data_IF_022572366204
#
_entry.id   IF_022572366204
#
_cell.length_a   1.000
_cell.length_b   1.000
_cell.length_c   1.000
_cell.angle_alpha   90.00
_cell.angle_beta   90.00
_cell.angle_gamma   90.00
#
_symmetry.space_group_name_H-M   'P 1'
#
loop_
_entity.id
_entity.type
_entity.pdbx_description
1 polymer ?
#
# COMPACT_ATOMS: atom_id res chain seq x y z
N UNK A 1 7.91 -24.96 37.30
CA UNK A 1 9.25 -24.30 37.23
C UNK A 1 9.20 -23.04 35.96
N UNK A 2 9.50 -21.98 36.31
CA UNK A 2 9.50 -20.59 35.50
C UNK A 2 10.50 -20.47 34.66
N UNK A 3 10.66 -19.90 33.57
CA UNK A 3 11.46 -18.94 33.16
C UNK A 3 11.17 -18.33 32.09
N UNK A 4 10.57 -17.31 31.86
CA UNK A 4 10.81 -16.01 30.67
C UNK A 4 11.27 -15.24 31.37
N UNK A 5 12.51 -14.72 30.21
CA UNK A 5 13.60 -13.72 30.17
C UNK A 5 12.44 -12.37 29.09
N UNK A 6 12.01 -11.53 29.81
CA UNK A 6 11.54 -10.54 29.08
C UNK A 6 12.76 -9.34 29.04
N UNK A 7 13.30 -9.03 27.87
CA UNK A 7 14.56 -7.42 27.77
C UNK A 7 13.76 -6.44 27.55
N UNK A 8 13.58 -5.83 28.84
CA UNK A 8 12.74 -4.37 28.83
C UNK A 8 14.16 -2.94 28.64
N UNK A 9 14.67 -2.75 27.44
CA UNK A 9 15.86 -1.84 28.07
C UNK A 9 15.10 -0.27 27.72
N UNK A 10 15.12 0.18 29.46
CA UNK A 10 14.83 1.61 29.23
C UNK A 10 16.24 2.01 29.86
N UNK A 11 16.38 3.16 28.97
CA UNK A 11 18.24 3.94 29.51
C UNK A 11 17.66 5.30 29.51
N UNK A 12 17.32 6.05 30.44
CA UNK A 12 17.04 6.91 30.97
C UNK A 12 18.74 7.37 31.22
N UNK A 13 19.31 8.86 30.61
CA UNK A 13 20.19 9.64 30.77
C UNK A 13 19.84 10.59 30.43
N UNK A 14 19.76 11.61 32.07
CA UNK A 14 19.56 12.87 32.22
C UNK A 14 20.73 13.57 32.12
N UNK A 15 20.83 15.30 31.43
CA UNK A 15 21.05 16.47 31.90
C UNK A 15 22.82 16.26 31.39
N UNK A 16 23.00 17.23 30.87
CA UNK A 16 23.77 18.28 31.35
C UNK A 16 23.40 19.90 30.20
N UNK A 17 23.49 20.87 30.83
CA UNK A 17 22.76 22.19 30.53
C UNK A 17 24.50 22.55 29.70
N UNK A 18 24.57 23.71 29.06
CA UNK A 18 25.51 24.86 28.42
C UNK A 18 24.17 25.47 28.12
N UNK A 19 24.92 26.90 29.00
CA UNK A 19 24.36 28.24 28.34
C UNK A 19 25.39 29.28 28.26
N UNK A 20 25.06 29.60 26.93
CA UNK A 20 25.66 31.14 26.55
C UNK A 20 26.02 31.01 25.18
N UNK A 21 25.20 32.13 24.36
CA UNK A 21 26.44 33.52 24.24
C UNK A 21 25.15 34.45 23.59
N UNK A 22 25.14 35.40 23.48
CA UNK A 22 24.48 36.65 23.14
C UNK A 22 24.75 36.89 21.61
N UNK A 23 24.15 37.54 21.06
CA UNK A 23 24.25 38.92 20.28
C UNK A 23 23.48 39.16 19.44
N UNK A 24 23.10 40.46 19.42
CA UNK A 24 22.56 41.79 18.54
C UNK A 24 20.93 41.63 18.70
N UNK A 25 20.22 42.18 18.60
CA UNK A 25 19.11 42.95 17.63
C UNK A 25 20.11 43.61 16.98
N UNK A 26 19.56 43.41 15.62
CA UNK A 26 19.86 44.31 14.41
C UNK A 26 18.32 44.34 13.91
N UNK A 27 17.61 45.54 14.23
CA UNK A 27 16.72 46.11 13.03
C UNK A 27 16.95 46.04 11.63
N UNK A 28 15.88 45.21 11.21
CA UNK A 28 16.18 45.02 9.82
C UNK A 28 15.03 45.86 8.95
N UNK A 29 15.08 47.29 8.66
CA UNK A 29 13.99 47.75 7.87
C UNK A 29 14.12 47.02 6.55
N UNK A 30 13.64 46.26 6.01
CA UNK A 30 13.41 45.85 5.01
C UNK A 30 12.78 46.50 3.92
N UNK A 31 13.83 47.11 3.04
CA UNK A 31 13.46 48.13 1.73
C UNK A 31 12.74 46.80 1.11
N UNK A 32 11.54 46.60 0.73
CA UNK A 32 10.62 46.06 -0.55
C UNK A 32 10.96 46.85 -1.53
N UNK A 33 12.04 46.05 -1.54
CA UNK A 33 12.64 46.21 -3.99
C UNK A 33 13.86 45.24 -4.31
N UNK A 34 13.19 43.57 -4.07
CA UNK A 34 14.15 43.15 -4.73
C UNK A 34 13.23 41.52 -4.61
N UNK A 35 12.16 41.48 -4.75
CA UNK A 35 11.07 40.17 -4.91
C UNK A 35 11.18 39.28 -5.42
N UNK A 36 11.33 39.52 -7.36
CA UNK A 36 11.24 39.15 -8.41
C UNK A 36 12.61 37.87 -8.36
N UNK A 37 13.67 38.21 -7.83
CA UNK A 37 14.91 37.33 -8.37
C UNK A 37 15.13 36.19 -7.06
N UNK A 38 14.07 36.06 -5.73
CA UNK A 38 14.40 35.24 -4.45
C UNK A 38 12.99 34.26 -4.88
N UNK A 39 12.18 34.44 -5.27
CA UNK A 39 11.23 33.45 -6.13
C UNK A 39 11.74 31.71 -6.58
N UNK A 40 11.98 32.76 -7.75
CA UNK A 40 11.90 31.51 -8.55
C UNK A 40 13.12 30.28 -8.40
N UNK A 41 14.47 30.76 -7.60
CA UNK A 41 15.38 29.59 -6.58
C UNK A 41 14.23 28.90 -5.77
N UNK A 42 14.32 29.43 -5.10
CA UNK A 42 13.20 28.84 -3.77
C UNK A 42 12.05 27.69 -4.53
N UNK A 43 11.65 28.21 -5.39
CA UNK A 43 10.28 27.49 -5.85
C UNK A 43 10.54 26.30 -6.90
N UNK A 44 11.45 26.04 -7.47
CA UNK A 44 12.57 24.90 -8.11
C UNK A 44 13.01 23.95 -6.74
N UNK A 45 13.45 24.56 -5.47
CA UNK A 45 13.67 23.45 -4.70
C UNK A 45 12.48 22.77 -3.95
N UNK A 46 11.44 23.73 -3.51
CA UNK A 46 10.25 23.68 -2.91
C UNK A 46 9.15 22.53 -3.97
N UNK A 47 9.49 22.49 -5.31
CA UNK A 47 8.60 21.88 -6.00
C UNK A 47 9.22 20.25 -6.24
N UNK A 48 10.59 20.43 -6.02
CA UNK A 48 11.37 19.10 -6.07
C UNK A 48 11.34 18.44 -4.86
N UNK A 49 10.98 19.06 -3.16
CA UNK A 49 10.96 18.66 -2.02
C UNK A 49 9.39 18.01 -1.97
N UNK A 50 8.00 18.45 -3.24
CA UNK A 50 7.10 18.09 -2.88
C UNK A 50 7.01 17.14 -3.85
N UNK A 51 7.89 17.25 -4.81
CA UNK A 51 7.68 15.70 -6.09
C UNK A 51 8.71 14.27 -5.50
N UNK A 52 9.06 14.40 -4.55
CA UNK A 52 9.68 12.88 -4.17
C UNK A 52 9.15 12.67 -2.51
N UNK A 53 7.90 13.16 -2.47
CA UNK A 53 7.26 12.64 -1.21
C UNK A 53 6.85 11.19 -1.66
N UNK A 54 6.91 9.69 -0.88
CA UNK A 54 6.40 8.24 -1.47
C UNK A 54 5.47 8.28 -0.47
N UNK A 55 3.67 8.21 -0.44
CA UNK A 55 2.85 7.31 -0.01
C UNK A 55 3.34 5.32 0.49
N UNK A 56 3.06 5.36 1.61
CA UNK A 56 3.69 4.01 1.85
C UNK A 56 2.32 3.38 2.23
N UNK A 57 2.42 1.70 1.22
CA UNK A 57 1.41 1.37 1.43
C UNK A 57 1.80 -0.24 2.78
N UNK A 58 0.66 -0.91 2.91
CA UNK A 58 1.31 -2.13 3.60
C UNK A 58 0.50 -3.16 2.56
N UNK A 59 1.50 -4.51 3.00
CA UNK A 59 0.96 -6.10 1.92
C UNK A 59 0.90 -6.49 3.13
N UNK A 60 -0.69 -7.06 2.88
CA UNK A 60 -1.02 -7.67 4.47
C UNK A 60 -1.49 -9.13 3.76
N UNK A 61 -1.58 -10.39 4.84
CA UNK A 61 -2.26 -11.88 4.59
C UNK A 61 -2.74 -12.25 6.06
N UNK A 62 -3.35 -12.95 6.05
CA UNK A 62 -4.10 -13.79 7.18
C UNK A 62 -3.20 -15.03 7.63
N UNK A 63 -3.03 -14.91 8.55
CA UNK A 63 -2.74 -16.24 9.54
C UNK A 63 -3.59 -17.70 8.92
N UNK A 64 -3.25 -18.58 8.69
CA UNK A 64 -4.43 -20.13 8.51
C UNK A 64 -5.13 -20.61 9.66
N UNK A 65 -4.58 -20.28 10.68
CA UNK A 65 -5.02 -20.84 12.04
C UNK A 65 -5.77 -20.20 12.74
N UNK A 66 -4.87 -18.86 12.90
CA UNK A 66 -5.59 -18.05 13.93
C UNK A 66 -6.04 -17.13 13.16
N UNK A 67 -6.32 -16.59 12.36
CA UNK A 67 -7.44 -15.66 11.36
C UNK A 67 -6.53 -14.43 11.77
N UNK A 68 -5.62 -14.15 12.55
CA UNK A 68 -4.87 -12.93 12.13
C UNK A 68 -4.11 -12.19 11.26
N UNK A 69 -4.13 -10.84 10.92
CA UNK A 69 -3.58 -9.93 9.84
C UNK A 69 -2.03 -10.55 10.39
N UNK A 70 -1.43 -10.53 9.13
CA UNK A 70 -0.26 -10.20 9.09
C UNK A 70 0.55 -9.35 8.25
N UNK A 71 1.31 -8.64 8.58
CA UNK A 71 1.88 -7.29 7.61
C UNK A 71 2.86 -8.05 6.98
N UNK A 72 3.23 -8.43 5.60
CA UNK A 72 4.68 -9.12 4.89
C UNK A 72 5.17 -7.87 4.74
N UNK A 73 4.87 -6.49 4.67
CA UNK A 73 5.80 -5.94 3.90
C UNK A 73 4.84 -4.75 4.00
N UNK A 74 6.20 -3.21 2.67
CA UNK A 74 5.67 -2.15 2.92
C UNK A 74 6.15 -1.75 1.30
N UNK A 75 5.23 -1.12 0.51
CA UNK A 75 5.92 -0.33 -0.78
C UNK A 75 5.70 1.02 -0.63
N UNK A 76 6.50 1.71 -0.78
CA UNK A 76 7.16 3.06 -0.85
C UNK A 76 6.72 3.48 -2.19
N UNK A 77 5.44 4.18 -2.68
CA UNK A 77 5.15 4.77 -4.06
C UNK A 77 4.77 6.32 -3.70
N UNK A 78 5.42 7.03 -5.11
CA UNK A 78 5.23 8.24 -5.22
C UNK A 78 4.02 8.86 -5.23
N UNK A 79 3.79 9.62 -4.20
CA UNK A 79 2.63 10.53 -3.83
C UNK A 79 2.00 10.86 -5.06
N UNK A 80 2.69 11.00 -6.25
CA UNK A 80 2.01 12.17 -7.12
C UNK A 80 1.95 10.65 -8.25
N UNK A 81 2.16 9.85 -8.21
CA UNK A 81 1.85 8.87 -9.19
C UNK A 81 0.58 8.53 -9.33
N UNK A 82 0.15 8.32 -10.70
CA UNK A 82 -1.43 7.99 -11.32
C UNK A 82 -2.22 7.00 -10.13
N UNK A 83 -3.09 6.82 -10.31
CA UNK A 83 -3.78 5.64 -9.17
C UNK A 83 -3.35 4.59 -9.97
N UNK A 84 -3.59 4.07 -11.58
CA UNK A 84 -2.81 3.10 -12.22
C UNK A 84 -1.92 2.85 -11.76
N UNK A 85 -0.39 3.70 -11.64
CA UNK A 85 0.82 2.99 -11.15
C UNK A 85 0.87 3.10 -10.14
N UNK A 86 -0.19 3.38 -9.10
CA UNK A 86 -0.32 3.13 -7.56
C UNK A 86 -0.69 1.18 -6.93
N UNK A 87 -1.45 1.05 -8.27
CA UNK A 87 -2.30 -0.24 -7.84
C UNK A 87 -1.74 -1.48 -8.48
N UNK A 88 -0.97 -0.84 -10.06
CA UNK A 88 -0.20 -2.10 -11.03
C UNK A 88 1.10 -2.29 -9.75
N UNK A 89 1.83 -1.13 -9.29
CA UNK A 89 2.74 -1.80 -7.97
C UNK A 89 2.63 -2.75 -6.77
N UNK A 90 1.04 -1.98 -6.30
CA UNK A 90 0.48 -3.22 -4.95
C UNK A 90 0.65 -4.84 -5.69
N UNK A 91 -0.13 -4.73 -6.94
CA UNK A 91 -0.28 -6.20 -7.35
C UNK A 91 0.83 -6.48 -8.28
N UNK A 92 1.87 -6.01 -8.24
CA UNK A 92 3.36 -6.70 -8.88
C UNK A 92 3.47 -7.29 -7.15
N UNK A 93 3.76 -6.34 -6.44
CA UNK A 93 4.18 -6.88 -4.50
C UNK A 93 3.80 -7.96 -4.33
N UNK A 94 2.07 -7.69 -3.83
CA UNK A 94 1.60 -8.90 -3.60
C UNK A 94 1.92 -9.98 -4.83
N UNK A 95 1.92 -10.42 -5.57
CA UNK A 95 2.03 -11.42 -6.96
C UNK A 95 3.19 -12.04 -5.75
N UNK A 96 4.08 -11.34 -5.96
CA UNK A 96 5.58 -11.84 -5.72
C UNK A 96 5.68 -12.05 -4.23
N UNK A 97 5.03 -11.52 -3.36
CA UNK A 97 5.20 -11.98 -1.76
C UNK A 97 3.95 -12.83 -1.45
N UNK A 98 2.84 -13.31 -2.29
CA UNK A 98 1.84 -13.97 -1.41
C UNK A 98 1.39 -15.27 -2.65
N UNK A 99 1.58 -14.54 -3.87
CA UNK A 99 1.22 -15.68 -5.02
C UNK A 99 2.24 -16.20 -5.99
N UNK A 100 3.41 -16.46 -5.68
CA UNK A 100 4.58 -16.80 -6.08
C UNK A 100 5.35 -16.05 -7.58
N UNK A 101 4.52 -14.92 -7.73
CA UNK A 101 4.72 -14.52 -9.11
C UNK A 101 3.40 -14.65 -10.02
N UNK A 102 2.53 -15.61 -9.11
CA UNK A 102 1.22 -15.83 -10.39
C UNK A 102 0.50 -14.59 -11.33
N UNK A 103 0.23 -14.80 -12.13
CA UNK A 103 -0.12 -13.40 -13.06
C UNK A 103 -1.68 -12.52 -12.03
N UNK A 104 -1.87 -11.38 -12.11
CA UNK A 104 -2.60 -10.64 -11.49
C UNK A 104 -2.46 -9.33 -12.26
N UNK A 105 -3.50 -8.83 -13.03
CA UNK A 105 -3.38 -7.47 -13.80
C UNK A 105 -4.71 -6.57 -13.88
N UNK A 106 -4.33 -5.55 -13.84
CA UNK A 106 -5.12 -4.47 -13.93
C UNK A 106 -5.60 -4.02 -15.50
N UNK A 107 -6.69 -4.40 -15.65
CA UNK A 107 -7.40 -3.91 -16.93
C UNK A 107 -7.52 -2.64 -17.13
N UNK A 108 -8.71 -2.20 -15.82
CA UNK A 108 -8.88 -0.77 -16.65
C UNK A 108 -9.03 -0.22 -15.02
N UNK A 109 -9.16 0.94 -14.83
CA UNK A 109 -10.18 1.63 -14.24
C UNK A 109 -11.57 2.65 -14.74
N UNK A 110 -12.87 2.43 -14.48
CA UNK A 110 -13.52 3.30 -14.52
C UNK A 110 -14.45 3.41 -13.68
N UNK A 111 -15.01 4.55 -13.27
CA UNK A 111 -15.66 5.24 -12.43
C UNK A 111 -15.06 4.96 -10.87
N UNK A 112 -14.19 5.19 -10.81
CA UNK A 112 -13.11 4.71 -9.71
C UNK A 112 -13.12 3.55 -9.27
N UNK A 113 -13.29 2.28 -10.01
CA UNK A 113 -13.28 0.72 -9.97
C UNK A 113 -12.55 0.03 -10.32
N UNK A 114 -11.71 0.11 -9.83
CA UNK A 114 -10.42 -0.56 -10.85
C UNK A 114 -10.90 -2.12 -10.83
N UNK A 115 -10.79 -2.86 -12.11
CA UNK A 115 -11.19 -4.24 -13.11
C UNK A 115 -9.60 -5.05 -13.09
N UNK A 116 -9.28 -6.11 -12.63
CA UNK A 116 -8.61 -6.82 -12.22
C UNK A 116 -8.94 -8.15 -12.40
N UNK A 117 -8.14 -8.95 -13.17
CA UNK A 117 -7.80 -10.29 -13.56
C UNK A 117 -7.04 -11.06 -13.41
N UNK A 118 -6.98 -12.47 -13.06
CA UNK A 118 -6.86 -13.30 -12.63
C UNK A 118 -6.68 -14.13 -13.48
N UNK A 119 -5.31 -14.05 -13.38
CA UNK A 119 -4.47 -15.38 -14.99
C UNK A 119 -3.84 -16.24 -14.19
N UNK A 120 -4.07 -17.49 -14.89
CA UNK A 120 -3.31 -19.02 -14.72
C UNK A 120 -1.92 -18.91 -15.73
N UNK A 121 -1.23 -19.13 -15.06
CA UNK A 121 0.19 -18.72 -15.23
C UNK A 121 0.04 -20.39 -16.28
N UNK A 122 0.90 -19.69 -17.76
CA UNK A 122 0.71 -21.33 -19.40
C UNK A 122 1.25 -22.65 -18.50
N UNK A 123 0.08 -23.50 -18.18
CA UNK A 123 0.74 -25.09 -18.08
C UNK A 123 0.44 -25.15 -16.44
N UNK A 124 0.38 -24.23 -15.56
CA UNK A 124 0.12 -24.26 -14.01
C UNK A 124 -1.21 -23.70 -13.54
N UNK A 125 -2.44 -24.40 -13.28
CA UNK A 125 -3.28 -23.29 -12.66
C UNK A 125 -3.38 -23.28 -10.70
N UNK A 126 -2.40 -22.46 -10.74
CA UNK A 126 -2.17 -22.15 -9.33
C UNK A 126 -3.16 -21.36 -8.62
N UNK A 127 -4.10 -20.73 -9.13
CA UNK A 127 -4.99 -20.03 -8.79
C UNK A 127 -6.08 -21.16 -8.33
N UNK A 128 -6.70 -21.84 -9.00
CA UNK A 128 -7.76 -22.82 -8.99
C UNK A 128 -6.84 -23.60 -7.82
N UNK A 129 -5.91 -24.29 -8.21
CA UNK A 129 -5.55 -25.56 -7.40
C UNK A 129 -4.54 -25.65 -6.21
N UNK A 130 -4.11 -24.03 -5.86
CA UNK A 130 -3.49 -23.83 -4.38
C UNK A 130 -4.26 -22.87 -3.97
N UNK A 131 -4.58 -21.77 -4.63
CA UNK A 131 -4.74 -20.69 -4.03
C UNK A 131 -6.17 -20.81 -3.43
N UNK A 132 -6.86 -20.63 -4.53
CA UNK A 132 -8.65 -20.66 -3.93
C UNK A 132 -8.70 -22.26 -3.87
N UNK A 133 -8.16 -23.07 -3.15
CA UNK A 133 -8.41 -24.50 -2.83
C UNK A 133 -8.25 -24.79 -1.42
N UNK A 134 -9.85 -25.08 -1.15
CA UNK A 134 -10.75 -25.36 0.15
C UNK A 134 -11.20 -23.71 0.96
N UNK A 135 -11.52 -24.21 2.07
CA UNK A 135 -12.22 -22.99 2.71
C UNK A 135 -11.25 -21.80 2.83
N UNK A 136 -10.21 -22.39 3.54
CA UNK A 136 -8.82 -21.72 3.92
C UNK A 136 -8.23 -20.83 3.39
N UNK A 137 -8.02 -22.02 2.49
CA UNK A 137 -7.28 -21.21 0.61
C UNK A 137 -8.34 -19.96 0.35
N UNK A 138 -9.15 -20.39 -0.17
CA UNK A 138 -10.06 -19.09 -0.18
C UNK A 138 -10.57 -17.81 0.20
N UNK A 139 -10.61 -18.05 1.61
CA UNK A 139 -10.57 -16.86 2.68
C UNK A 139 -9.13 -16.25 2.69
N UNK A 140 -8.33 -17.02 2.51
CA UNK A 140 -7.33 -15.84 2.67
C UNK A 140 -6.19 -15.57 1.38
N UNK A 141 -6.65 -15.74 0.46
CA UNK A 141 -6.64 -15.60 -0.73
C UNK A 141 -7.74 -14.38 -1.46
N UNK A 142 -9.08 -14.65 -1.11
CA UNK A 142 -9.70 -13.19 -1.15
C UNK A 142 -9.28 -12.21 -0.55
N UNK A 143 -9.25 -12.13 1.06
CA UNK A 143 -9.22 -11.43 2.13
C UNK A 143 -7.34 -10.38 1.21
N UNK A 144 -6.77 -11.29 1.07
CA UNK A 144 -5.53 -11.08 0.84
C UNK A 144 -5.74 -9.94 -0.82
N UNK A 145 -6.38 -10.65 -1.80
CA UNK A 145 -6.48 -9.79 -3.87
C UNK A 145 -7.52 -8.30 -2.65
N UNK A 146 -8.39 -8.39 -1.88
CA UNK A 146 -9.04 -7.67 -1.42
C UNK A 146 -8.82 -5.77 -0.63
N UNK A 147 -7.83 -6.34 0.56
CA UNK A 147 -7.20 -5.43 1.53
C UNK A 147 -6.16 -5.15 0.76
N UNK A 148 -5.47 -5.39 0.25
CA UNK A 148 -4.06 -4.91 -0.68
C UNK A 148 -4.51 -3.85 -1.62
N UNK A 149 -5.44 -4.02 -2.17
CA UNK A 149 -5.92 -3.40 -3.16
C UNK A 149 -7.13 -2.07 -3.13
N UNK A 150 -7.52 -2.19 -1.58
CA UNK A 150 -8.53 -1.17 -1.30
C UNK A 150 -8.05 -0.20 -0.43
N UNK A 151 -6.67 -0.73 0.30
CA UNK A 151 -6.28 0.08 1.47
C UNK A 151 -6.70 0.73 2.06
N UNK A 152 -7.65 0.31 2.92
CA UNK A 152 -8.80 1.04 3.73
C UNK A 152 -8.42 2.13 4.76
N UNK A 153 -7.09 1.74 5.10
CA UNK A 153 -6.89 2.72 5.92
C UNK A 153 -6.02 4.00 5.37
N UNK A 154 -5.87 3.65 4.20
CA UNK A 154 -5.09 4.87 3.09
C UNK A 154 -5.83 6.53 3.47
N UNK A 155 -5.47 7.46 3.78
CA UNK A 155 -6.84 8.52 4.16
C UNK A 155 -6.39 9.47 2.30
N UNK A 156 -5.40 9.12 1.46
CA UNK A 156 -5.45 10.13 0.49
C UNK A 156 -6.52 9.47 -0.96
N UNK A 157 -6.53 10.40 -1.75
CA UNK A 157 -7.22 9.99 -3.03
C UNK A 157 -7.10 8.32 -3.33
N UNK A 158 -7.78 7.63 -3.39
CA UNK A 158 -8.14 6.06 -3.74
C UNK A 158 -9.41 5.45 -4.42
N UNK A 159 -9.40 4.46 -5.47
CA UNK A 159 -10.26 3.73 -5.47
C UNK A 159 -11.25 3.57 -4.87
N UNK A 160 -12.64 3.39 -5.40
CA UNK A 160 -13.78 3.33 -4.55
C UNK A 160 -14.70 1.58 -4.44
N UNK A 161 -13.43 1.16 -5.28
CA UNK A 161 -14.06 -0.51 -5.15
C UNK A 161 -13.15 -1.37 -6.28
N UNK A 162 -13.19 -2.68 -6.25
CA UNK A 162 -12.71 -3.14 -6.83
C UNK A 162 -13.68 -4.71 -8.15
N UNK A 163 -13.24 -4.89 -8.87
CA UNK A 163 -14.28 -5.99 -9.80
C UNK A 163 -13.06 -7.53 -10.20
N UNK A 164 -13.59 -8.12 -9.38
CA UNK A 164 -12.13 -9.78 -9.89
C UNK A 164 -12.81 -10.40 -11.17
N UNK A 165 -12.03 -10.66 -12.05
CA UNK A 165 -12.58 -11.69 -13.10
C UNK A 165 -11.17 -12.64 -13.10
N UNK A 166 -11.44 -14.08 -13.54
CA UNK A 166 -10.78 -14.78 -13.48
C UNK A 166 -10.29 -15.50 -15.11
N UNK A 167 -9.42 -15.79 -15.77
CA UNK A 167 -9.26 -15.91 -17.45
C UNK A 167 -10.39 -15.01 -18.14
N UNK A 168 -10.78 -13.48 -17.65
CA UNK A 168 -11.74 -12.70 -18.32
C UNK A 168 -13.14 -13.06 -18.31
N UNK A 169 -13.49 -14.35 -17.76
CA UNK A 169 -14.61 -14.41 -16.97
C UNK A 169 -14.78 -14.06 -15.84
N UNK A 170 -16.26 -13.68 -15.61
CA UNK A 170 -17.05 -12.81 -14.42
C UNK A 170 -18.04 -14.06 -13.71
N UNK A 171 -18.19 -15.13 -14.98
CA UNK A 171 -19.80 -16.51 -14.21
C UNK A 171 -18.49 -17.54 -13.64
N UNK A 172 -17.20 -17.13 -12.73
CA UNK A 172 -16.80 -18.45 -12.16
C UNK A 172 -17.06 -18.78 -11.12
N UNK A 173 -17.15 -20.08 -10.54
CA UNK A 173 -17.93 -19.99 -9.65
C UNK A 173 -16.39 -21.29 -8.67
N UNK A 174 -15.93 -21.38 -7.79
CA UNK A 174 -15.17 -22.03 -7.00
C UNK A 174 -15.99 -22.75 -5.63
N UNK A 175 -15.95 -23.93 -5.37
CA UNK A 175 -16.68 -24.41 -4.64
C UNK A 175 -16.61 -23.48 -3.11
N UNK A 176 -15.57 -23.13 -2.98
CA UNK A 176 -15.04 -22.53 -1.29
C UNK A 176 -15.21 -20.91 -1.15
N UNK A 177 -15.70 -19.77 -2.47
CA UNK A 177 -15.93 -18.99 -2.98
C UNK A 177 -17.19 -18.59 -2.59
N UNK A 178 -17.70 -17.62 -2.04
CA UNK A 178 -19.06 -16.49 -2.03
C UNK A 178 -19.08 -16.96 -3.67
N UNK A 179 -20.77 -17.43 -4.05
CA UNK A 179 -21.02 -17.06 -5.46
C UNK A 179 -20.59 -16.09 -6.15
N UNK A 180 -20.75 -15.01 -5.44
CA UNK A 180 -20.18 -13.45 -6.19
C UNK A 180 -19.13 -12.97 -6.14
N UNK A 181 -18.15 -14.05 -5.67
CA UNK A 181 -16.80 -12.96 -5.45
C UNK A 181 -16.06 -12.40 -6.85
N UNK A 182 -16.42 -13.66 -8.05
CA UNK A 182 -16.28 -12.92 -9.91
C UNK A 182 -17.13 -11.98 -10.15
N UNK A 183 -16.67 -11.16 -11.04
CA UNK A 183 -18.09 -9.64 -11.58
C UNK A 183 -18.66 -9.06 -10.62
N UNK A 184 -18.68 -9.58 -9.09
CA UNK A 184 -18.70 -8.43 -8.01
C UNK A 184 -18.06 -6.66 -7.57
N UNK A 185 -18.54 -5.77 -7.44
CA UNK A 185 -18.08 -4.62 -7.08
C UNK A 185 -17.92 -5.14 -5.47
N UNK A 186 -16.92 -5.34 -5.18
CA UNK A 186 -16.56 -4.76 -3.68
C UNK A 186 -15.58 -3.42 -3.32
N UNK A 187 -16.37 -3.07 -2.71
CA UNK A 187 -16.52 -1.56 -2.17
C UNK A 187 -15.30 -1.16 -1.02
N UNK A 188 -14.64 -0.30 -0.88
CA UNK A 188 -13.61 0.06 0.34
C UNK A 188 -13.87 0.65 1.19
#
# INVERSE_FOLDING_TARGET
MKNIIKIFGVIFFTLLMITGCTSNENDIETNFNNINGIVDKNNENINETINNQDDIFEIKTKDSSSDEVIVLGNIKINKNATINEKINKILEKMSQLQFEGSPIELEKIEDNIAYINIKEEKNKNNWKQKYFQGSTGASITTYSLVENLLQRNYKGNWIKGICFTYENRSDIQFDHLDMDFFGTIIQR
#
